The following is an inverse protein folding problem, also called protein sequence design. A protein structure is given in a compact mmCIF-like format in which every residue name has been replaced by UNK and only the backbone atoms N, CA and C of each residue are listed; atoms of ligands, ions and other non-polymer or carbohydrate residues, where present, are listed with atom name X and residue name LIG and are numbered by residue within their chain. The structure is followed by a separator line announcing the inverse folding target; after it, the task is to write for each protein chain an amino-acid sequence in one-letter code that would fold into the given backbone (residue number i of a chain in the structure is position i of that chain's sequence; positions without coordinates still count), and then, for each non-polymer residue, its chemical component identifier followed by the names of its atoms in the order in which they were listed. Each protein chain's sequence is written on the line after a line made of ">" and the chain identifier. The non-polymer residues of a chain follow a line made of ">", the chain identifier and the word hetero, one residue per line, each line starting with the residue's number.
data_IF_687690987579
#
_entry.id   IF_687690987579
#
_cell.length_a   1.000
_cell.length_b   1.000
_cell.length_c   1.000
_cell.angle_alpha   90.00
_cell.angle_beta   90.00
_cell.angle_gamma   90.00
#
_symmetry.space_group_name_H-M   'P 1'
#
loop_
_entity.id
_entity.type
_entity.pdbx_description
1 polymer ?
#
# COMPACT_ATOMS: atom_id res chain seq x y z
N UNK A 1 29.19 -10.81 -27.45
CA UNK A 1 27.98 -11.17 -26.96
C UNK A 1 27.77 -12.35 -26.16
N UNK A 2 27.06 -12.28 -24.83
CA UNK A 2 27.00 -12.94 -23.49
C UNK A 2 24.91 -13.01 -23.46
N UNK A 3 25.13 -14.17 -24.37
CA UNK A 3 23.55 -14.42 -23.97
C UNK A 3 23.08 -14.88 -23.02
N UNK A 4 22.42 -14.45 -21.52
CA UNK A 4 22.20 -14.69 -20.55
C UNK A 4 20.80 -16.12 -20.64
N UNK A 5 21.15 -17.38 -20.37
CA UNK A 5 19.68 -18.71 -20.26
C UNK A 5 18.97 -17.71 -19.73
N UNK A 6 17.39 -18.11 -20.27
CA UNK A 6 16.61 -17.81 -19.67
C UNK A 6 15.79 -18.55 -18.98
N UNK A 7 15.42 -17.82 -17.40
CA UNK A 7 15.18 -18.64 -16.23
C UNK A 7 13.44 -19.49 -16.91
N UNK A 8 13.65 -20.79 -16.24
CA UNK A 8 12.71 -21.28 -16.56
C UNK A 8 11.71 -21.02 -15.79
N UNK A 9 10.22 -20.81 -16.67
CA UNK A 9 9.04 -19.95 -15.84
C UNK A 9 8.70 -21.24 -15.01
N UNK A 10 8.59 -20.74 -14.35
CA UNK A 10 7.86 -22.16 -13.03
C UNK A 10 6.47 -22.13 -13.31
N UNK A 11 6.38 -23.30 -14.10
CA UNK A 11 4.57 -23.57 -14.52
C UNK A 11 3.92 -24.41 -13.00
N UNK A 12 4.36 -23.89 -11.82
CA UNK A 12 3.95 -24.51 -10.75
C UNK A 12 2.33 -23.88 -10.86
N UNK A 13 1.59 -24.74 -11.05
CA UNK A 13 0.14 -24.46 -11.19
C UNK A 13 -0.49 -23.64 -9.57
N UNK A 14 -1.26 -22.16 -9.74
CA UNK A 14 -1.05 -21.69 -8.67
C UNK A 14 -2.30 -22.26 -7.72
N UNK A 15 -2.83 -23.37 -8.19
CA UNK A 15 -3.75 -23.87 -7.51
C UNK A 15 -3.33 -24.88 -6.30
N UNK A 16 -2.06 -25.35 -6.50
CA UNK A 16 -1.12 -26.51 -5.17
C UNK A 16 -0.82 -25.65 -4.37
N UNK A 17 0.11 -24.27 -4.48
CA UNK A 17 0.09 -23.42 -3.45
C UNK A 17 -0.67 -22.57 -2.79
N UNK A 18 -1.94 -22.45 -3.54
CA UNK A 18 -3.13 -22.23 -2.54
C UNK A 18 -3.44 -23.65 -1.80
N UNK A 19 -3.54 -24.89 -1.92
CA UNK A 19 -3.74 -25.94 -1.38
C UNK A 19 -2.70 -26.15 0.02
N UNK A 20 -1.52 -25.45 -0.73
CA UNK A 20 0.02 -26.19 0.38
C UNK A 20 -0.24 -24.58 1.35
N UNK A 21 -0.78 -23.75 1.00
CA UNK A 21 -0.88 -22.38 1.93
C UNK A 21 -2.75 -22.94 2.97
N UNK A 22 -3.46 -23.25 1.92
CA UNK A 22 -5.02 -23.70 2.78
C UNK A 22 -4.15 -25.03 3.68
N UNK A 23 -3.19 -25.60 3.74
CA UNK A 23 -2.76 -27.05 4.66
C UNK A 23 -2.06 -26.20 5.63
N UNK A 24 -1.35 -25.46 5.14
CA UNK A 24 -0.12 -24.83 6.51
C UNK A 24 -0.81 -23.83 7.50
N UNK A 25 -1.81 -23.03 7.07
CA UNK A 25 -2.86 -22.23 7.91
C UNK A 25 -3.35 -22.68 8.93
N UNK A 26 -4.37 -23.92 8.02
CA UNK A 26 -5.72 -24.07 8.39
C UNK A 26 -6.77 -23.43 8.16
N UNK A 27 -7.68 -23.95 7.41
CA UNK A 27 -8.95 -23.29 6.84
C UNK A 27 -9.77 -22.91 8.16
N UNK A 28 -10.17 -21.95 8.59
CA UNK A 28 -11.32 -21.11 9.27
C UNK A 28 -12.19 -21.52 8.55
N UNK A 29 -13.54 -22.34 8.63
CA UNK A 29 -14.56 -22.67 7.92
C UNK A 29 -15.31 -21.81 8.18
N UNK A 30 -15.08 -21.15 6.61
CA UNK A 30 -17.19 -20.35 6.79
C UNK A 30 -16.82 -20.26 4.83
N UNK A 31 -17.55 -21.84 4.58
CA UNK A 31 -18.52 -21.73 3.62
C UNK A 31 -19.49 -20.67 3.17
N UNK A 32 -19.92 -19.90 2.08
CA UNK A 32 -20.91 -21.11 1.56
C UNK A 32 -20.94 -21.01 -0.16
N UNK A 33 -21.09 -22.02 -0.81
CA UNK A 33 -21.68 -22.04 -2.28
C UNK A 33 -21.29 -21.97 -3.23
N UNK A 34 -20.82 -22.54 -4.24
CA UNK A 34 -21.35 -22.58 -5.73
C UNK A 34 -21.39 -21.63 -6.34
N UNK A 35 -21.06 -21.39 -7.63
CA UNK A 35 -21.09 -22.10 -8.85
C UNK A 35 -19.95 -21.23 -9.73
N UNK A 36 -19.89 -21.76 -11.23
CA UNK A 36 -18.69 -21.71 -12.36
C UNK A 36 -18.94 -20.62 -13.64
N UNK A 37 -17.96 -19.70 -14.16
CA UNK A 37 -17.46 -19.34 -14.87
C UNK A 37 -18.52 -19.33 -16.40
N UNK A 38 -18.47 -18.18 -17.47
CA UNK A 38 -16.66 -18.16 -18.19
C UNK A 38 -16.34 -16.73 -18.54
N UNK A 39 -15.21 -16.45 -18.84
CA UNK A 39 -14.42 -15.68 -19.64
C UNK A 39 -15.18 -14.25 -20.61
N UNK A 40 -14.54 -13.20 -20.33
CA UNK A 40 -13.70 -12.34 -21.75
C UNK A 40 -13.04 -11.07 -21.33
N UNK A 41 -11.77 -11.49 -21.56
CA UNK A 41 -10.88 -10.70 -21.93
C UNK A 41 -10.74 -8.80 -21.51
N UNK A 42 -9.71 -7.86 -21.66
CA UNK A 42 -9.71 -6.57 -20.81
C UNK A 42 -9.54 -5.57 -21.49
N UNK A 43 -9.60 -4.86 -20.73
CA UNK A 43 -9.97 -3.37 -21.70
C UNK A 43 -9.14 -2.23 -20.29
N UNK A 44 -8.32 -1.43 -20.39
CA UNK A 44 -7.52 -0.87 -20.16
C UNK A 44 -8.02 0.39 -20.33
N UNK A 45 -8.59 1.32 -19.13
CA UNK A 45 -8.89 2.22 -18.55
C UNK A 45 -8.65 2.97 -17.42
N UNK A 46 -8.31 4.37 -17.79
CA UNK A 46 -7.56 5.39 -17.17
C UNK A 46 -7.75 5.65 -15.60
N UNK A 47 -7.51 6.62 -14.72
CA UNK A 47 -7.76 6.66 -13.39
C UNK A 47 -9.05 7.97 -13.56
N UNK A 48 -10.22 7.55 -13.77
CA UNK A 48 -11.37 8.66 -13.81
C UNK A 48 -10.82 9.67 -13.04
N UNK A 49 -10.77 11.17 -13.44
CA UNK A 49 -11.12 11.93 -12.32
C UNK A 49 -12.01 12.14 -12.44
N UNK A 50 -12.78 12.01 -11.72
CA UNK A 50 -14.28 12.47 -11.02
C UNK A 50 -14.71 13.26 -9.81
N UNK A 51 -14.48 14.60 -10.14
CA UNK A 51 -14.50 15.75 -9.23
C UNK A 51 -16.12 15.48 -8.76
N UNK A 52 -16.20 15.24 -7.11
CA UNK A 52 -16.95 15.55 -6.06
C UNK A 52 -16.28 16.52 -5.90
N UNK A 53 -17.05 17.71 -5.40
CA UNK A 53 -17.14 18.79 -4.77
C UNK A 53 -18.07 19.26 -3.38
N UNK A 54 -17.62 19.94 -2.48
CA UNK A 54 -17.43 19.67 -1.24
C UNK A 54 -18.75 20.14 0.03
N UNK A 55 -18.66 18.69 0.65
CA UNK A 55 -20.19 19.27 1.60
C UNK A 55 -18.98 19.61 3.16
N UNK A 56 -19.27 21.24 3.20
CA UNK A 56 -18.80 21.81 4.47
C UNK A 56 -19.61 21.72 5.43
N UNK A 57 -19.61 20.85 6.47
CA UNK A 57 -20.47 20.92 7.81
C UNK A 57 -19.92 20.61 9.37
N UNK A 58 -19.34 21.77 9.97
CA UNK A 58 -19.17 21.69 11.46
C UNK A 58 -18.60 20.65 12.26
N UNK A 59 -17.57 20.70 12.42
CA UNK A 59 -16.50 20.28 13.78
C UNK A 59 -15.40 21.21 13.64
N UNK A 60 -15.02 21.87 14.60
CA UNK A 60 -13.66 22.55 14.24
C UNK A 60 -12.92 21.57 15.23
N UNK A 61 -12.92 20.06 14.10
CA UNK A 61 -11.49 19.53 14.12
C UNK A 61 -10.90 19.83 13.30
N UNK A 62 -9.48 20.24 13.30
CA UNK A 62 -8.55 20.31 12.45
C UNK A 62 -8.38 19.93 11.29
N UNK A 63 -8.30 20.75 10.11
CA UNK A 63 -8.37 19.47 9.13
C UNK A 63 -7.13 19.29 8.80
N UNK A 64 -7.57 18.23 8.88
CA UNK A 64 -6.05 17.36 8.39
C UNK A 64 -6.06 17.23 7.15
N UNK A 65 -4.97 18.17 6.40
CA UNK A 65 -4.56 18.69 5.56
C UNK A 65 -3.43 17.41 4.93
N UNK A 66 -3.96 16.61 3.75
CA UNK A 66 -2.96 15.34 3.51
C UNK A 66 -1.88 16.04 2.47
N UNK A 67 -0.91 16.08 2.32
CA UNK A 67 0.11 16.30 1.40
C UNK A 67 0.88 15.23 1.09
N UNK A 68 0.88 14.80 -0.33
CA UNK A 68 1.89 13.75 -1.17
C UNK A 68 3.07 14.92 -1.53
N UNK A 69 4.40 14.38 -0.65
CA UNK A 69 5.37 14.42 -1.22
C UNK A 69 6.37 14.19 -1.93
N UNK A 70 7.41 14.23 -2.74
CA UNK A 70 8.39 13.48 -3.49
C UNK A 70 9.90 13.86 -2.79
N UNK A 71 10.41 12.73 -1.76
CA UNK A 71 11.28 12.81 -1.27
C UNK A 71 12.43 11.93 -1.79
N UNK A 72 13.62 12.06 -1.48
CA UNK A 72 15.20 10.74 -1.58
C UNK A 72 14.79 9.69 -0.84
N UNK A 73 14.73 8.71 -1.95
CA UNK A 73 14.43 7.13 -1.00
C UNK A 73 15.54 7.03 -0.01
N UNK A 74 16.90 7.75 -0.09
CA UNK A 74 17.56 7.48 0.93
C UNK A 74 16.73 8.07 2.56
N UNK A 75 15.95 8.92 2.21
CA UNK A 75 15.60 10.30 3.69
C UNK A 75 14.63 9.13 3.70
N UNK A 76 13.83 8.69 2.94
CA UNK A 76 12.13 7.42 3.25
C UNK A 76 13.09 6.42 4.48
N UNK A 77 13.74 5.85 4.02
CA UNK A 77 14.76 5.08 4.87
C UNK A 77 14.98 4.82 6.20
N UNK A 78 15.64 6.48 6.10
CA UNK A 78 16.37 6.84 7.51
C UNK A 78 14.95 7.66 8.59
N UNK A 79 13.92 7.81 7.51
CA UNK A 79 13.07 8.25 8.48
C UNK A 79 12.04 7.05 9.23
N UNK A 80 11.91 6.05 8.41
CA UNK A 80 11.32 5.22 8.56
C UNK A 80 11.62 4.17 10.18
N UNK A 81 13.61 3.92 9.78
CA UNK A 81 14.09 3.66 10.63
C UNK A 81 14.24 4.48 11.81
N UNK A 82 14.09 5.62 12.13
CA UNK A 82 13.93 6.77 13.34
C UNK A 82 12.41 6.35 13.69
N UNK A 83 11.80 6.30 13.13
CA UNK A 83 10.33 5.97 13.50
C UNK A 83 9.99 4.46 14.17
N UNK A 84 10.33 3.47 13.91
CA UNK A 84 10.79 2.22 14.18
C UNK A 84 11.06 2.14 15.62
N UNK A 85 12.87 2.77 15.81
CA UNK A 85 13.17 3.19 17.48
C UNK A 85 12.66 3.80 17.75
N UNK A 86 11.85 5.14 17.61
CA UNK A 86 10.96 5.68 18.87
C UNK A 86 9.50 4.82 18.60
N UNK A 87 9.64 3.46 18.03
CA UNK A 87 8.12 3.21 18.17
C UNK A 87 6.60 4.28 17.99
N UNK A 88 6.84 5.17 16.88
CA UNK A 88 5.89 6.11 16.46
C UNK A 88 5.66 5.98 14.93
N UNK A 89 5.13 6.59 14.80
CA UNK A 89 4.61 7.11 13.48
C UNK A 89 5.82 7.49 12.44
N UNK A 90 5.60 7.08 11.39
CA UNK A 90 6.51 8.11 10.28
C UNK A 90 6.39 9.38 10.42
N UNK A 91 4.78 9.80 10.13
CA UNK A 91 3.94 10.75 9.79
C UNK A 91 4.56 11.86 10.99
N UNK A 92 4.68 11.10 11.76
CA UNK A 92 5.09 12.38 13.75
C UNK A 92 6.32 12.71 13.17
N UNK A 93 7.25 11.59 12.99
CA UNK A 93 9.05 12.43 12.23
C UNK A 93 8.91 13.11 11.26
N UNK A 94 7.93 13.45 10.59
CA UNK A 94 8.26 14.48 9.25
C UNK A 94 7.63 15.64 10.12
N UNK A 95 6.15 15.42 10.65
CA UNK A 95 5.35 16.56 11.50
C UNK A 95 6.22 17.21 12.28
N UNK A 96 7.39 16.42 12.85
CA UNK A 96 8.80 17.40 14.21
C UNK A 96 9.43 17.78 13.01
N UNK A 97 9.67 17.17 11.96
CA UNK A 97 11.00 17.53 11.75
C UNK A 97 10.80 19.22 10.87
N UNK A 98 9.24 19.19 10.39
CA UNK A 98 8.42 20.38 9.73
C UNK A 98 8.28 21.72 11.09
N UNK A 99 8.14 21.35 11.82
CA UNK A 99 7.72 21.99 13.01
C UNK A 99 9.13 22.75 13.37
N UNK A 100 10.32 21.98 13.66
CA UNK A 100 11.19 22.51 13.89
C UNK A 100 11.70 23.24 12.73
N UNK A 101 12.11 23.06 11.27
CA UNK A 101 12.39 23.63 10.43
C UNK A 101 11.50 24.86 10.23
N UNK A 102 10.23 24.86 10.78
CA UNK A 102 9.36 26.24 10.14
C UNK A 102 9.28 27.07 11.29
N UNK A 103 10.52 27.12 12.79
CA UNK A 103 10.29 27.03 14.29
C UNK A 103 8.87 27.25 14.79
N UNK A 104 8.70 26.46 14.72
CA UNK A 104 6.88 26.52 15.07
C UNK A 104 6.91 25.67 16.52
N UNK A 105 8.28 25.29 16.77
CA UNK A 105 8.18 24.45 18.49
C UNK A 105 9.59 25.20 19.29
N UNK A 106 9.14 25.64 20.06
CA UNK A 106 9.31 25.15 21.44
C UNK A 106 8.53 23.69 22.26
#
# INVERSE_FOLDING_TARGET
>A
MTQFPSLPRSGRDLSDLNALIDASIGKSDVAPMSSPLPSSSPQQERPDIERRRPARDTAAQSQVERFRISIDPAVIVATKHAALQRKVAPSEIVELALRQYLNLET
#
